data_IF_531600008916
#
_entry.id   IF_531600008916
#
_cell.length_a   1.000
_cell.length_b   1.000
_cell.length_c   1.000
_cell.angle_alpha   90.00
_cell.angle_beta   90.00
_cell.angle_gamma   90.00
#
_symmetry.space_group_name_H-M   'P 1'
#
loop_
_entity.id
_entity.type
_entity.pdbx_description
1 polymer ?
#
# COMPACT_ATOMS: atom_id res chain seq x y z
N UNK A 1 -11.21 -16.31 -8.00
CA UNK A 1 -10.49 -15.05 -8.61
C UNK A 1 -10.81 -14.11 -6.64
N UNK A 2 -9.58 -14.07 -5.61
CA UNK A 2 -9.73 -13.20 -4.45
C UNK A 2 -8.89 -12.13 -5.09
N UNK A 3 -9.98 -11.11 -4.07
CA UNK A 3 -9.57 -9.52 -4.52
C UNK A 3 -7.92 -9.55 -3.92
N UNK A 4 -7.04 -8.66 -4.56
CA UNK A 4 -5.85 -8.29 -4.21
C UNK A 4 -5.53 -8.20 -2.87
N UNK A 5 -6.61 -7.48 -2.39
CA UNK A 5 -6.59 -7.15 -0.62
C UNK A 5 -6.15 -8.22 -0.17
N UNK A 6 -7.24 -9.41 -0.35
CA UNK A 6 -7.64 -10.88 0.07
C UNK A 6 -6.32 -11.42 0.38
N UNK A 7 -5.59 -11.16 -0.65
CA UNK A 7 -3.94 -12.09 -1.05
C UNK A 7 -3.01 -11.30 0.19
N UNK A 8 -3.39 -9.69 0.07
CA UNK A 8 -1.96 -9.21 0.86
C UNK A 8 -2.23 -9.16 2.47
N UNK A 9 -3.77 -9.29 2.72
CA UNK A 9 -4.23 -9.95 4.10
C UNK A 9 -4.03 -11.05 4.42
N UNK A 10 -3.82 -12.01 3.35
CA UNK A 10 -3.26 -13.60 4.29
C UNK A 10 -1.92 -13.39 4.39
N UNK A 11 -1.26 -12.95 3.15
CA UNK A 11 0.23 -12.88 3.13
C UNK A 11 0.88 -12.07 4.73
N UNK A 12 -0.40 -11.60 5.29
CA UNK A 12 0.60 -10.66 6.61
C UNK A 12 0.27 -11.48 7.75
N UNK A 13 -1.13 -12.26 7.35
CA UNK A 13 -1.74 -13.36 8.47
C UNK A 13 -0.87 -14.08 8.74
N UNK A 14 0.22 -14.96 7.39
CA UNK A 14 0.70 -16.27 7.58
C UNK A 14 2.38 -15.62 8.08
N UNK A 15 2.38 -14.45 8.25
CA UNK A 15 3.96 -13.88 8.39
C UNK A 15 4.21 -13.63 9.93
N UNK A 16 2.96 -13.92 11.04
CA UNK A 16 2.60 -14.02 12.32
C UNK A 16 1.66 -12.59 12.49
N UNK A 17 1.36 -11.60 11.69
CA UNK A 17 -0.01 -10.64 11.65
C UNK A 17 1.23 -9.57 11.51
N UNK A 18 0.72 -8.17 12.08
CA UNK A 18 1.39 -6.65 11.19
C UNK A 18 2.41 -6.16 12.20
N UNK A 19 2.10 -6.68 13.47
CA UNK A 19 3.21 -6.26 14.47
C UNK A 19 4.60 -6.98 14.41
N UNK A 20 4.56 -8.41 13.67
CA UNK A 20 6.09 -9.04 13.62
C UNK A 20 6.71 -8.57 12.46
N UNK A 21 6.10 -7.93 11.34
CA UNK A 21 6.67 -7.19 10.06
C UNK A 21 7.44 -6.25 10.01
N UNK A 22 8.88 -6.05 9.85
CA UNK A 22 9.36 -4.38 9.78
C UNK A 22 8.66 -3.44 8.75
N UNK A 23 8.76 -2.42 8.85
CA UNK A 23 8.11 -1.27 8.20
C UNK A 23 8.61 -1.81 6.09
N UNK A 24 9.32 -2.39 5.79
CA UNK A 24 10.32 -2.49 4.60
C UNK A 24 9.02 -3.50 4.25
N UNK A 25 9.08 -4.42 5.15
CA UNK A 25 8.36 -6.08 4.61
C UNK A 25 6.79 -5.46 4.56
N UNK A 26 6.21 -4.84 5.33
CA UNK A 26 4.72 -4.70 5.16
C UNK A 26 4.41 -3.58 4.00
N UNK A 27 5.53 -2.79 3.23
CA UNK A 27 5.13 -1.98 2.00
C UNK A 27 5.36 -2.97 0.86
N UNK A 28 6.71 -3.87 1.17
CA UNK A 28 6.79 -5.03 0.38
C UNK A 28 6.08 -5.94 -0.19
N UNK A 29 5.41 -6.61 0.61
CA UNK A 29 4.54 -7.32 0.32
C UNK A 29 3.13 -6.91 0.04
N UNK A 30 2.92 -5.97 -0.45
CA UNK A 30 2.13 -5.30 -1.52
C UNK A 30 2.57 -5.25 -3.08
N UNK A 31 4.21 -4.87 -2.92
CA UNK A 31 4.77 -5.26 -4.06
C UNK A 31 4.76 -6.74 -4.78
N UNK A 32 4.74 -7.55 -3.69
CA UNK A 32 4.82 -8.71 -4.26
C UNK A 32 3.05 -9.28 -4.56
N UNK A 33 2.32 -8.61 -3.85
CA UNK A 33 0.78 -9.00 -4.30
C UNK A 33 0.36 -8.65 -5.81
N UNK A 34 1.07 -7.10 -6.17
CA UNK A 34 0.52 -6.80 -7.12
C UNK A 34 1.48 -7.48 -8.37
N UNK A 35 2.90 -7.92 -8.24
CA UNK A 35 3.83 -8.59 -9.12
C UNK A 35 3.15 -9.71 -9.55
N UNK A 36 2.02 -10.36 -9.17
CA UNK A 36 1.94 -11.88 -9.22
C UNK A 36 1.38 -11.68 -10.42
N UNK A 37 1.71 -12.99 -10.75
CA UNK A 37 1.30 -13.05 -12.53
C UNK A 37 0.32 -13.65 -12.76
N UNK A 38 -0.86 -13.60 -11.74
CA UNK A 38 -2.48 -13.29 -11.66
C UNK A 38 -3.07 -12.15 -12.00
N UNK A 39 -2.35 -11.14 -12.07
CA UNK A 39 -2.85 -9.97 -11.69
C UNK A 39 -2.80 -9.61 -12.80
N UNK A 40 -4.32 -8.65 -13.43
CA UNK A 40 -4.21 -7.64 -14.58
C UNK A 40 -5.08 -6.45 -14.87
N UNK A 41 -4.99 -6.05 -13.23
CA UNK A 41 -5.44 -4.88 -13.23
C UNK A 41 -5.10 -3.53 -14.11
N UNK A 42 -5.41 -2.72 -13.98
CA UNK A 42 -5.25 -1.35 -14.47
C UNK A 42 -3.71 -0.91 -13.93
N UNK A 43 -3.67 -0.99 -12.99
CA UNK A 43 -2.21 -0.90 -12.33
C UNK A 43 -1.30 -2.28 -12.26
N UNK A 44 -1.44 -3.26 -12.81
CA UNK A 44 -0.92 -3.81 -13.25
C UNK A 44 0.76 -4.01 -13.60
N UNK A 45 0.63 -3.18 -14.28
CA UNK A 45 2.06 -2.40 -15.20
C UNK A 45 2.94 -1.99 -13.56
N UNK A 46 2.58 -1.54 -12.49
CA UNK A 46 3.07 -0.56 -11.47
C UNK A 46 4.12 -1.78 -10.71
N UNK A 47 3.80 -2.49 -10.97
CA UNK A 47 4.35 -3.90 -10.16
C UNK A 47 5.41 -4.93 -10.60
N UNK A 48 5.51 -4.27 -12.24
CA UNK A 48 6.93 -4.42 -12.76
C UNK A 48 7.93 -3.78 -12.89
N UNK A 49 7.30 -2.40 -12.72
CA UNK A 49 8.58 -0.97 -13.18
C UNK A 49 8.88 -0.61 -11.59
N UNK A 50 7.82 -0.85 -10.29
CA UNK A 50 8.02 0.15 -9.78
C UNK A 50 8.95 -0.63 -8.82
N UNK A 51 10.23 0.05 -8.03
CA UNK A 51 11.11 -0.41 -7.12
C UNK A 51 11.21 0.00 -5.91
N UNK A 52 10.87 -0.73 -4.82
CA UNK A 52 11.07 -0.25 -3.11
C UNK A 52 12.26 0.16 -2.97
N UNK A 53 13.00 1.25 -2.70
CA UNK A 53 14.16 1.54 -2.22
C UNK A 53 14.14 1.56 -0.82
N UNK A 54 13.88 2.33 -0.06
CA UNK A 54 13.67 2.47 1.63
C UNK A 54 12.39 2.85 1.97
N UNK A 55 12.29 2.12 3.15
CA UNK A 55 10.61 2.90 4.16
C UNK A 55 11.66 3.17 5.38
N UNK A 56 11.15 4.29 6.19
CA UNK A 56 11.23 4.77 7.32
C UNK A 56 9.97 4.81 7.78
N UNK A 57 10.25 4.50 9.24
CA UNK A 57 8.70 4.48 9.88
C UNK A 57 9.38 4.82 11.28
N UNK A 58 9.50 6.48 11.71
CA UNK A 58 10.09 7.26 12.75
C UNK A 58 9.12 7.51 13.63
N UNK A 59 7.70 7.05 14.58
CA UNK A 59 6.82 8.03 14.99
C UNK A 59 7.35 8.46 16.36
N UNK A 60 7.12 9.71 16.43
CA UNK A 60 7.10 10.65 17.53
C UNK A 60 5.47 10.92 18.31
N UNK A 61 6.00 12.02 19.30
CA UNK A 61 4.50 12.41 20.23
C UNK A 61 3.96 13.30 19.43
N UNK A 62 4.38 14.35 18.66
CA UNK A 62 3.68 15.14 17.51
C UNK A 62 3.47 14.42 16.41
N UNK A 63 4.37 13.62 15.69
CA UNK A 63 3.99 12.95 14.20
C UNK A 63 4.09 11.45 14.52
N UNK A 64 2.82 10.59 14.99
CA UNK A 64 2.34 9.36 15.51
C UNK A 64 2.56 8.51 14.05
N UNK A 65 2.73 9.13 13.18
CA UNK A 65 2.41 8.73 11.84
C UNK A 65 3.33 8.97 10.67
N UNK A 66 4.41 9.37 11.05
CA UNK A 66 5.84 9.60 10.38
C UNK A 66 5.94 8.56 9.69
N UNK A 67 6.09 8.60 8.36
CA UNK A 67 6.42 7.41 7.50
C UNK A 67 6.99 8.28 6.33
N UNK A 68 7.95 7.17 5.58
CA UNK A 68 8.46 7.47 4.60
C UNK A 68 8.83 6.75 3.22
N UNK A 69 8.19 6.62 1.89
CA UNK A 69 8.99 5.43 0.85
C UNK A 69 9.61 6.24 -0.15
N UNK A 70 10.59 5.29 -0.31
CA UNK A 70 11.71 5.63 -1.43
C UNK A 70 11.18 4.95 -2.33
N UNK A 71 10.85 5.03 -3.54
CA UNK A 71 10.69 3.91 -4.84
C UNK A 71 11.15 4.73 -5.92
N UNK A 72 11.72 3.80 -6.71
CA UNK A 72 12.48 4.31 -7.88
C UNK A 72 12.28 3.49 -9.28
N UNK A 73 11.73 3.78 -10.53
CA UNK A 73 11.27 3.41 -11.55
C UNK A 73 11.75 3.77 -12.58
N UNK A 74 12.03 3.21 -13.61
CA UNK A 74 12.58 3.72 -15.05
C UNK A 74 11.20 3.53 -16.02
N UNK A 75 11.09 5.18 -16.66
CA UNK A 75 9.66 5.12 -17.20
C UNK A 75 9.00 4.39 -18.28
N UNK A 76 8.79 3.57 -19.05
CA UNK A 76 8.65 2.21 -19.37
C UNK A 76 7.78 3.30 -20.79
N UNK A 77 7.78 2.96 -22.00
CA UNK A 77 7.48 3.20 -23.11
C UNK A 77 5.90 3.45 -23.40
N UNK A 78 5.25 2.01 -22.71
CA UNK A 78 3.61 2.09 -22.60
C UNK A 78 3.18 2.94 -21.62
N UNK A 79 4.16 3.80 -20.80
CA UNK A 79 3.23 4.60 -19.83
C UNK A 79 3.18 5.91 -20.92
N UNK A 80 4.17 6.47 -22.07
CA UNK A 80 4.14 7.80 -22.21
C UNK A 80 3.14 7.78 -22.96
N UNK A 81 2.96 8.99 -23.20
CA UNK A 81 1.97 9.84 -24.32
C UNK A 81 2.06 9.80 -26.00
N UNK A 82 1.33 10.65 -26.97
CA UNK A 82 1.61 10.42 -27.77
C UNK A 82 3.27 11.32 -28.82
N UNK A 83 3.19 12.43 -27.56
CA UNK A 83 4.66 12.92 -27.70
C UNK A 83 6.25 12.56 -27.24
N UNK A 84 5.85 10.90 -26.14
CA UNK A 84 6.81 10.33 -25.76
C UNK A 84 7.00 10.80 -24.35
N UNK A 85 6.27 11.43 -23.95
CA UNK A 85 6.73 11.77 -22.24
C UNK A 85 6.04 11.35 -21.76
N UNK A 86 5.84 11.21 -19.75
CA UNK A 86 4.98 10.26 -19.19
C UNK A 86 3.66 11.06 -19.37
N UNK A 87 2.65 10.01 -19.61
CA UNK A 87 1.37 10.04 -20.00
C UNK A 87 0.67 10.89 -18.33
N UNK A 88 -0.04 12.05 -18.29
CA UNK A 88 -0.41 12.66 -17.25
C UNK A 88 -1.94 11.85 -16.21
N UNK A 89 -2.14 10.56 -17.17
CA UNK A 89 -3.08 9.38 -16.09
C UNK A 89 -2.18 8.59 -15.44
N UNK A 90 -0.47 8.23 -16.04
CA UNK A 90 0.22 7.34 -15.29
C UNK A 90 0.77 7.87 -14.09
N UNK A 91 1.14 9.49 -14.46
CA UNK A 91 1.81 10.41 -13.43
C UNK A 91 0.68 10.11 -12.26
N UNK A 92 -0.71 10.40 -12.43
CA UNK A 92 -1.86 10.47 -11.29
C UNK A 92 -1.83 8.73 -10.63
N UNK A 93 -1.80 7.58 -11.57
CA UNK A 93 -2.02 6.66 -10.97
C UNK A 93 -0.92 6.31 -9.95
N UNK A 94 0.32 6.60 -10.37
CA UNK A 94 1.99 6.51 -9.55
C UNK A 94 1.72 7.39 -8.44
N UNK A 95 1.52 8.44 -8.26
CA UNK A 95 1.19 8.89 -7.33
C UNK A 95 0.02 8.69 -6.27
N UNK A 96 -0.90 8.63 -6.93
CA UNK A 96 -1.86 7.75 -5.86
C UNK A 96 -1.39 6.37 -5.48
N UNK A 97 -1.02 5.25 -6.09
CA UNK A 97 -0.03 3.70 -5.26
C UNK A 97 0.66 4.17 -4.47
N UNK A 98 1.50 5.17 -4.78
CA UNK A 98 2.71 5.41 -3.76
C UNK A 98 2.52 6.17 -2.51
N UNK A 99 1.26 6.86 -2.85
CA UNK A 99 0.55 7.65 -1.28
C UNK A 99 0.00 6.97 -0.43
N UNK A 100 -0.88 6.07 -1.38
CA UNK A 100 -1.32 5.02 -0.98
C UNK A 100 -0.30 3.51 -0.02
N UNK A 101 0.60 3.49 -0.47
CA UNK A 101 1.45 2.83 0.36
C UNK A 101 2.42 3.84 1.45
N UNK A 102 2.55 5.14 1.26
CA UNK A 102 3.32 6.04 2.37
C UNK A 102 2.57 5.51 4.02
N UNK A 103 1.35 5.31 3.66
CA UNK A 103 1.14 4.67 5.40
C UNK A 103 0.56 3.51 5.64
N UNK A 104 1.07 2.39 4.95
CA UNK A 104 1.52 1.39 4.92
C UNK A 104 2.21 1.06 5.63
N UNK A 105 3.51 1.64 6.24
CA UNK A 105 4.10 1.16 7.33
C UNK A 105 3.18 1.22 8.92
N UNK A 106 2.72 2.77 8.77
CA UNK A 106 1.71 3.28 10.01
C UNK A 106 0.75 1.84 9.93
N UNK A 107 0.34 0.75 9.42
CA UNK A 107 -1.01 -0.40 9.73
C UNK A 107 -0.66 -0.95 11.32
N UNK A 108 -1.54 -1.27 11.74
CA UNK A 108 -1.72 -2.14 12.67
C UNK A 108 -2.50 -2.48 12.92
N UNK A 109 -3.27 -3.53 13.59
CA UNK A 109 -4.40 -3.89 13.83
C UNK A 109 -5.62 -3.16 14.21
N UNK A 110 -6.73 -3.30 13.74
CA UNK A 110 -7.84 -1.78 13.75
C UNK A 110 -7.59 -0.68 13.09
N UNK A 111 -6.22 -0.10 12.22
CA UNK A 111 -5.96 0.97 11.42
C UNK A 111 -5.27 0.80 10.72
N UNK A 112 -5.74 1.24 9.53
CA UNK A 112 -5.49 0.93 8.28
C UNK A 112 -4.99 -0.28 7.93
N UNK A 113 -5.49 -1.52 8.13
CA UNK A 113 -5.13 -3.09 8.12
C UNK A 113 -5.93 -3.16 6.82
N UNK A 114 -4.67 -3.49 6.21
CA UNK A 114 -4.99 -4.24 4.48
C UNK A 114 -4.87 -2.99 3.82
N UNK A 115 -4.75 -2.30 3.74
CA UNK A 115 -4.88 -0.72 2.74
C UNK A 115 -6.13 -0.37 2.70
N UNK A 116 -7.27 -0.35 3.31
CA UNK A 116 -8.43 0.02 3.05
C UNK A 116 -8.43 1.37 3.86
N UNK A 117 -9.35 2.25 3.32
CA UNK A 117 -10.53 3.44 4.01
C UNK A 117 -11.19 2.37 4.98
N UNK A 118 -10.96 2.26 6.24
CA UNK A 118 -11.80 1.56 7.00
C UNK A 118 -13.44 2.54 7.23
N UNK A 119 -14.27 1.82 6.85
CA UNK A 119 -15.56 1.83 6.44
C UNK A 119 -16.52 2.17 7.85
N UNK A 120 -15.87 1.56 9.23
CA UNK A 120 -16.50 1.12 10.12
C UNK A 120 -15.57 2.64 11.37
N UNK A 121 -16.69 3.82 11.75
CA UNK A 121 -16.67 4.49 12.79
C UNK A 121 -17.50 3.92 13.55
N UNK A 122 -17.00 2.50 13.68
CA UNK A 122 -18.24 2.01 15.19
C UNK A 122 -17.86 2.87 16.35
N UNK A 123 -18.55 3.42 16.88
CA UNK A 123 -19.48 4.00 18.24
C UNK A 123 -19.63 3.17 19.07
N UNK A 124 -18.27 2.51 19.87
CA UNK A 124 -18.58 1.60 21.23
C UNK A 124 -18.47 2.65 21.91
N UNK A 125 -19.78 3.22 22.18
CA UNK A 125 -20.43 3.54 23.40
C UNK A 125 -20.79 2.73 24.08
N UNK A 126 -20.73 1.90 25.75
CA UNK A 126 -21.39 1.04 26.06
C UNK A 126 -23.05 1.10 25.97
N UNK A 127 -24.16 0.13 25.78
CA UNK A 127 -25.62 0.11 25.62
C UNK A 127 -25.66 0.74 27.13
N UNK A 128 -26.74 1.75 27.44
CA UNK A 128 -26.95 2.36 27.99
C UNK A 128 -28.49 1.42 28.79
N UNK A 129 -28.27 0.17 29.52
CA UNK A 129 -29.07 -0.71 30.26
C UNK A 129 -29.75 0.21 30.46
N UNK A 130 -31.05 -0.16 30.14
CA UNK A 130 -32.34 0.52 30.98
C UNK A 130 -32.71 -0.38 31.99
#
# INVERSE_FOLDING_TARGET
>A
MGSLARKHSAKIAESGGDDDLSPFQKVQHWFDAISSSDYDGHDAILGRILKLESVTFAPTSSNPHNSRNVISFTVPRQLCNSTGMLHGGAVALIFDITTSMAITPCMRDGFWDSGHVSRTREHDLPEASG
#
